data_IF_905002369176
#
_entry.id   IF_905002369176
#
_cell.length_a   1.000
_cell.length_b   1.000
_cell.length_c   1.000
_cell.angle_alpha   90.00
_cell.angle_beta   90.00
_cell.angle_gamma   90.00
#
_symmetry.space_group_name_H-M   'P 1'
#
loop_
_entity.id
_entity.type
_entity.pdbx_description
1 polymer ?
#
# COMPACT_ATOMS: atom_id res chain seq x y z
N UNK A 1 -3.24 -13.41 0.20
CA UNK A 1 -4.18 -12.32 -0.46
C UNK A 1 -3.43 -11.08 -1.09
N UNK A 2 -2.84 -10.51 -0.11
CA UNK A 2 -2.51 -8.84 -0.14
C UNK A 2 -1.30 -8.39 -0.79
N UNK A 3 -0.41 -9.54 -1.36
CA UNK A 3 0.85 -9.39 -2.45
C UNK A 3 0.43 -8.91 -3.36
N UNK A 4 -0.14 -9.43 -4.33
CA UNK A 4 -0.82 -8.53 -5.68
C UNK A 4 -0.28 -6.97 -5.57
N UNK A 5 -1.33 -6.41 -4.40
CA UNK A 5 -1.28 -4.75 -3.98
C UNK A 5 0.20 -4.33 -3.62
N UNK A 6 1.06 -5.10 -2.77
CA UNK A 6 2.16 -4.45 -2.52
C UNK A 6 2.98 -4.61 -3.79
N UNK A 7 2.70 -5.69 -4.66
CA UNK A 7 3.54 -5.33 -5.52
C UNK A 7 2.83 -4.86 -6.93
N UNK A 8 1.99 -4.09 -6.47
CA UNK A 8 1.32 -3.10 -7.32
C UNK A 8 0.77 -3.42 -8.36
N UNK A 9 0.22 -4.12 -8.25
CA UNK A 9 -1.25 -4.92 -9.17
C UNK A 9 -2.21 -3.69 -9.89
N UNK A 10 -2.33 -3.05 -8.99
CA UNK A 10 -3.44 -1.91 -9.22
C UNK A 10 -2.70 -0.93 -10.20
N UNK A 11 -1.41 0.03 -10.25
CA UNK A 11 -0.79 0.80 -10.63
C UNK A 11 -0.11 -0.20 -12.02
N UNK A 12 -0.02 -0.89 -12.23
CA UNK A 12 0.08 -2.03 -13.07
C UNK A 12 -0.97 -2.20 -14.24
N UNK A 13 -2.16 -2.32 -13.83
CA UNK A 13 -3.92 -2.06 -14.52
C UNK A 13 -3.92 -0.82 -14.84
N UNK A 14 -3.87 0.36 -13.95
CA UNK A 14 -3.77 1.38 -14.55
C UNK A 14 -3.02 1.78 -15.39
N UNK A 15 -1.86 1.93 -15.36
CA UNK A 15 -0.83 2.18 -16.86
C UNK A 15 -1.36 1.38 -17.97
N UNK A 16 -2.04 0.43 -17.83
CA UNK A 16 -3.12 -0.19 -18.68
C UNK A 16 -3.95 0.34 -19.51
N UNK A 17 -4.55 1.28 -18.69
CA UNK A 17 -5.90 1.74 -18.92
C UNK A 17 -7.50 1.42 -18.21
N UNK A 18 -7.44 0.22 -17.53
CA UNK A 18 -8.39 -0.17 -16.87
C UNK A 18 -8.60 0.86 -15.39
N UNK A 19 -9.63 1.14 -15.43
CA UNK A 19 -10.09 1.56 -14.15
C UNK A 19 -10.54 0.38 -13.19
N UNK A 20 -9.30 0.75 -11.65
CA UNK A 20 -8.78 -0.16 -10.79
C UNK A 20 -9.04 0.24 -9.49
N UNK A 21 -9.64 -0.46 -9.01
CA UNK A 21 -10.19 -0.09 -7.65
C UNK A 21 -9.18 -0.48 -6.42
N UNK A 22 -8.53 -0.02 -5.52
CA UNK A 22 -7.55 -0.41 -4.62
C UNK A 22 -6.27 0.52 -4.29
N UNK A 23 -5.61 0.40 -3.35
CA UNK A 23 -3.98 0.92 -3.14
C UNK A 23 -3.12 0.85 -4.20
N UNK A 24 -2.53 2.01 -4.48
CA UNK A 24 -1.02 2.15 -5.44
C UNK A 24 -0.46 1.44 -4.59
N UNK A 25 0.68 0.39 -4.72
CA UNK A 25 2.14 -0.20 -4.37
C UNK A 25 2.60 1.12 -3.11
N UNK A 26 2.72 2.46 -3.58
CA UNK A 26 2.62 2.94 -2.22
C UNK A 26 2.47 3.62 -1.18
N UNK A 27 1.19 3.33 -1.30
CA UNK A 27 0.18 2.83 -0.37
C UNK A 27 -0.13 2.14 0.39
N UNK A 28 -0.03 0.53 -0.37
CA UNK A 28 0.12 -0.88 0.14
C UNK A 28 1.25 -1.06 1.28
N UNK A 29 2.38 -0.23 0.95
CA UNK A 29 3.51 -0.41 2.27
C UNK A 29 2.81 -0.49 3.72
N UNK A 30 2.19 0.12 3.80
CA UNK A 30 1.53 0.52 5.29
C UNK A 30 1.17 -1.31 5.58
N UNK A 31 0.46 -2.12 4.80
CA UNK A 31 0.50 -3.58 5.68
C UNK A 31 1.48 -4.11 5.19
N UNK A 32 2.14 -3.76 3.73
CA UNK A 32 3.19 -5.18 3.37
C UNK A 32 4.50 -4.91 4.22
N UNK A 33 4.65 -3.52 5.38
CA UNK A 33 5.72 -3.39 5.74
C UNK A 33 5.63 -3.22 6.96
N UNK A 34 5.53 -3.95 8.22
CA UNK A 34 5.55 -3.84 10.16
C UNK A 34 6.33 -2.62 10.41
N UNK A 35 7.41 -2.78 10.00
CA UNK A 35 8.40 -1.82 10.28
C UNK A 35 7.87 -0.26 10.07
N UNK A 36 7.46 -0.32 8.38
CA UNK A 36 6.90 1.21 8.05
C UNK A 36 5.58 1.24 8.31
N UNK A 37 4.92 0.79 9.19
CA UNK A 37 3.49 1.08 9.64
C UNK A 37 3.54 1.55 11.06
N UNK A 38 4.51 0.37 11.57
CA UNK A 38 5.20 1.32 13.16
C UNK A 38 6.02 2.92 13.44
N UNK A 39 6.66 2.84 12.16
CA UNK A 39 7.20 4.39 12.03
C UNK A 39 6.48 5.17 12.21
N UNK A 40 5.41 5.00 10.57
CA UNK A 40 3.82 5.84 10.60
C UNK A 40 3.70 6.25 11.53
N UNK A 41 2.81 5.01 12.34
CA UNK A 41 2.55 5.41 13.75
C UNK A 41 2.78 5.97 14.45
N UNK A 42 4.07 6.03 15.04
CA UNK A 42 5.16 7.20 15.75
C UNK A 42 5.38 8.28 15.36
N UNK A 43 5.38 8.62 14.11
CA UNK A 43 5.71 9.74 13.53
C UNK A 43 4.12 10.32 13.54
N UNK A 44 3.29 10.22 13.22
CA UNK A 44 1.78 10.89 13.97
C UNK A 44 0.89 10.80 14.80
N UNK A 45 1.51 10.16 16.03
CA UNK A 45 1.04 9.94 17.57
C UNK A 45 0.28 9.04 17.15
N UNK A 46 0.02 8.10 15.90
CA UNK A 46 -1.17 7.26 16.23
C UNK A 46 -1.08 5.93 17.15
N UNK A 47 -1.60 5.62 18.26
CA UNK A 47 -1.58 4.65 19.14
C UNK A 47 -1.43 3.18 18.38
N UNK A 48 -0.23 2.40 19.01
CA UNK A 48 -0.11 1.34 18.03
C UNK A 48 0.28 0.30 18.92
#
# INVERSE_FOLDING_TARGET
PDDPLVLGMVDALQAEGFKTFGPKKAAAIIEGSKVFSKELMKKYNIPT
#
